data_IF_787286562095
#
_entry.id   IF_787286562095
#
_cell.length_a   1.000
_cell.length_b   1.000
_cell.length_c   1.000
_cell.angle_alpha   90.00
_cell.angle_beta   90.00
_cell.angle_gamma   90.00
#
_symmetry.space_group_name_H-M   'P 1'
#
loop_
_entity.id
_entity.type
_entity.pdbx_description
1 polymer ?
#
# COMPACT_ATOMS: atom_id res chain seq x y z
N UNK A 1 -7.12 -4.48 8.93
CA UNK A 1 -5.99 -3.61 8.77
C UNK A 1 -4.70 -3.99 9.26
N UNK A 2 -3.54 -4.45 9.55
CA UNK A 2 -2.69 -3.86 10.56
C UNK A 2 -1.89 -2.94 9.57
N UNK A 3 -1.49 -1.71 10.24
CA UNK A 3 -0.73 -0.96 10.11
C UNK A 3 0.42 -0.67 10.34
N UNK A 4 1.33 -0.20 9.95
CA UNK A 4 2.81 0.61 10.00
C UNK A 4 3.23 1.59 9.94
N UNK A 5 3.68 2.86 10.91
CA UNK A 5 4.10 3.71 10.33
C UNK A 5 5.77 3.81 10.77
N UNK A 6 6.60 4.26 10.19
CA UNK A 6 7.64 4.12 10.66
C UNK A 6 7.94 5.45 11.41
N UNK A 7 9.34 5.89 12.34
CA UNK A 7 9.64 6.62 13.03
C UNK A 7 9.87 7.80 12.16
N UNK A 8 10.19 7.57 10.82
CA UNK A 8 10.14 9.10 9.80
C UNK A 8 8.95 9.20 10.07
N UNK A 9 7.91 8.46 9.34
CA UNK A 9 6.91 9.06 9.03
C UNK A 9 6.07 9.68 10.44
N UNK A 10 5.96 9.05 11.16
CA UNK A 10 5.42 9.61 12.42
C UNK A 10 5.94 10.85 13.08
N UNK A 11 7.32 11.20 12.92
CA UNK A 11 7.73 12.55 12.94
C UNK A 11 7.46 13.88 12.20
N UNK A 12 6.69 13.42 11.31
CA UNK A 12 6.43 14.38 10.40
C UNK A 12 4.95 15.48 10.74
N UNK A 13 4.06 15.06 11.89
CA UNK A 13 3.65 16.25 12.28
C UNK A 13 2.50 16.81 11.58
N UNK A 14 1.71 17.16 10.37
CA UNK A 14 0.69 17.34 9.45
C UNK A 14 0.70 16.75 8.96
N UNK A 15 2.12 16.35 7.98
CA UNK A 15 2.18 14.68 7.15
C UNK A 15 1.49 13.36 7.68
N UNK A 16 1.82 13.36 9.13
CA UNK A 16 1.09 11.80 9.75
C UNK A 16 -0.33 11.94 9.75
N UNK A 17 -1.37 13.32 9.88
CA UNK A 17 -2.81 13.40 9.49
C UNK A 17 -2.96 12.96 7.80
N UNK A 18 -2.51 13.35 7.05
CA UNK A 18 -3.29 12.96 5.80
C UNK A 18 -2.46 11.48 5.61
N UNK A 19 -1.18 10.47 6.66
CA UNK A 19 -1.01 9.15 6.28
C UNK A 19 -2.30 8.45 7.08
N UNK A 20 -2.75 9.45 7.77
CA UNK A 20 -4.47 8.17 8.86
C UNK A 20 -5.66 8.35 7.99
N UNK A 21 -5.56 9.46 7.65
CA UNK A 21 -6.84 9.86 6.27
C UNK A 21 -6.75 9.02 5.02
N UNK A 22 -5.65 8.44 4.36
CA UNK A 22 -5.21 7.45 3.30
C UNK A 22 -5.31 6.14 3.75
N UNK A 23 -5.24 5.65 4.99
CA UNK A 23 -5.41 4.80 5.84
C UNK A 23 -6.55 4.53 5.87
N UNK A 24 -7.37 5.31 6.31
CA UNK A 24 -9.00 5.28 6.56
C UNK A 24 -9.47 4.95 5.11
N UNK A 25 -9.34 5.47 4.05
CA UNK A 25 -9.88 5.65 2.88
C UNK A 25 -9.66 4.23 2.44
N UNK A 26 -8.48 3.06 2.32
CA UNK A 26 -7.79 2.24 2.66
C UNK A 26 -8.43 1.18 2.26
N UNK A 27 -8.71 1.22 4.07
CA UNK A 27 -9.84 0.62 4.63
C UNK A 27 -11.25 0.26 4.27
N UNK A 28 -11.47 1.58 4.03
CA UNK A 28 -12.77 1.24 2.70
C UNK A 28 -12.57 0.51 1.63
N UNK A 29 -11.51 1.49 0.90
CA UNK A 29 -11.32 0.32 -0.43
C UNK A 29 -10.95 -1.78 -0.29
N UNK A 30 -9.99 -1.88 0.61
CA UNK A 30 -9.59 -2.96 0.62
C UNK A 30 -11.34 -4.12 1.86
N UNK A 31 -12.19 -3.47 2.36
CA UNK A 31 -13.37 -3.60 2.63
C UNK A 31 -13.03 -5.33 3.53
N UNK A 32 -13.72 -6.17 2.96
CA UNK A 32 -13.57 -7.72 3.97
C UNK A 32 -12.29 -8.06 3.89
N UNK A 33 -11.14 -7.69 2.70
CA UNK A 33 -9.77 -8.28 2.75
C UNK A 33 -9.10 -7.28 3.39
N UNK A 34 -9.31 -6.20 4.10
CA UNK A 34 -8.58 -5.60 5.41
C UNK A 34 -7.88 -6.05 5.57
N UNK A 35 -8.04 -7.65 6.75
CA UNK A 35 -8.02 -8.47 8.03
C UNK A 35 -6.60 -9.05 7.39
N UNK A 36 -6.49 -9.45 5.60
CA UNK A 36 -5.09 -9.81 5.31
C UNK A 36 -3.79 -8.95 4.92
N UNK A 37 -4.28 -8.08 4.91
CA UNK A 37 -3.13 -6.90 4.63
C UNK A 37 -2.75 -5.87 5.50
N UNK A 38 -1.31 -5.96 5.65
CA UNK A 38 -0.37 -5.45 5.92
C UNK A 38 -0.06 -3.86 5.14
N UNK A 39 -0.44 -2.94 5.37
CA UNK A 39 0.17 -1.29 5.12
C UNK A 39 0.88 -0.95 6.50
N UNK A 40 2.24 -0.55 5.38
CA UNK A 40 3.49 0.50 6.03
C UNK A 40 3.81 1.70 4.81
N UNK A 41 3.92 2.42 5.81
CA UNK A 41 3.87 3.95 5.59
C UNK A 41 5.21 4.43 6.23
N UNK A 42 6.10 4.81 5.24
CA UNK A 42 7.60 5.37 5.37
C UNK A 42 7.06 6.74 4.82
N UNK A 43 8.25 7.89 5.18
CA UNK A 43 8.42 8.76 4.37
C UNK A 43 9.80 8.62 3.03
N UNK A 44 9.70 9.14 2.09
CA UNK A 44 10.47 9.25 0.86
C UNK A 44 10.70 10.65 1.02
N UNK A 45 11.86 10.76 -0.09
CA UNK A 45 12.44 11.76 -0.47
C UNK A 45 12.58 11.75 -1.85
N UNK A 46 12.37 12.75 -2.88
CA UNK A 46 12.56 12.88 -4.37
C UNK A 46 14.55 13.16 -4.55
N UNK A 47 14.73 13.29 -5.48
CA UNK A 47 16.19 13.98 -6.10
C UNK A 47 16.04 15.47 -6.00
N UNK A 48 14.86 16.00 -5.75
CA UNK A 48 14.76 17.86 -5.50
C UNK A 48 14.61 17.92 -3.94
N UNK A 49 14.18 16.95 -2.72
CA UNK A 49 14.76 17.42 -1.83
C UNK A 49 12.62 17.58 -1.19
N UNK A 50 11.55 16.97 -2.42
CA UNK A 50 10.40 17.25 -1.82
C UNK A 50 10.30 16.05 -1.23
N UNK A 51 9.12 15.97 -0.16
CA UNK A 51 8.88 15.11 0.74
C UNK A 51 7.95 14.65 0.19
N UNK A 52 8.01 12.67 0.14
CA UNK A 52 6.99 12.28 -0.32
C UNK A 52 6.69 11.11 0.78
N UNK A 53 5.39 10.49 0.37
CA UNK A 53 5.40 9.29 1.64
C UNK A 53 5.23 8.07 0.60
N UNK A 54 6.04 7.26 1.14
CA UNK A 54 5.75 5.55 0.46
C UNK A 54 4.54 5.08 1.25
N UNK A 55 3.87 4.12 0.43
CA UNK A 55 3.06 2.92 0.87
C UNK A 55 3.73 2.05 0.45
N UNK A 56 3.78 0.52 1.28
CA UNK A 56 4.01 -0.38 1.22
C UNK A 56 2.74 -1.62 1.47
N UNK A 57 2.25 -2.29 0.46
CA UNK A 57 1.17 -3.23 0.88
C UNK A 57 1.37 -4.14 0.58
N UNK A 58 0.65 -4.89 1.42
CA UNK A 58 1.77 -6.47 1.28
C UNK A 58 0.16 -7.61 2.52
N UNK A 59 0.45 -8.61 1.67
CA UNK A 59 -0.10 -9.96 1.87
C UNK A 59 0.83 -11.01 1.81
N UNK A 60 0.26 -12.54 2.28
CA UNK A 60 1.53 -13.46 2.35
C UNK A 60 1.67 -13.96 1.27
N UNK A 61 1.50 -13.15 -0.28
CA UNK A 61 1.40 -13.90 -1.18
C UNK A 61 2.69 -12.78 -2.19
N UNK A 62 2.63 -11.45 -1.25
CA UNK A 62 3.70 -10.46 -2.00
C UNK A 62 3.03 -9.62 -1.37
N UNK A 63 3.89 -8.10 -1.95
CA UNK A 63 4.22 -6.70 -1.77
C UNK A 63 4.03 -6.00 -3.15
N UNK A 64 3.25 -4.51 -3.03
CA UNK A 64 3.30 -3.41 -3.62
C UNK A 64 3.36 -2.31 -3.19
N UNK A 65 4.44 -1.35 -3.91
CA UNK A 65 4.73 -0.23 -3.05
C UNK A 65 4.21 0.81 -4.03
N UNK A 66 4.15 2.15 -3.57
CA UNK A 66 3.49 3.55 -4.38
C UNK A 66 4.15 4.48 -3.43
N UNK A 67 4.63 5.50 -4.28
CA UNK A 67 4.76 6.88 -3.58
C UNK A 67 4.64 7.90 -3.99
N UNK A 68 3.94 8.88 -2.88
CA UNK A 68 3.04 9.79 -3.06
C UNK A 68 3.05 11.52 -2.59
N UNK A 69 2.94 12.21 -3.27
CA UNK A 69 3.09 13.86 -2.78
C UNK A 69 2.21 13.84 -2.10
N UNK A 70 2.33 14.98 -1.39
CA UNK A 70 1.46 15.53 -0.50
C UNK A 70 -0.40 15.64 -1.18
N UNK A 71 -0.13 16.67 -2.08
CA UNK A 71 -1.08 16.95 -3.40
C UNK A 71 -1.88 15.79 -3.61
N UNK A 72 -1.46 14.51 -3.96
CA UNK A 72 -2.06 13.68 -4.24
C UNK A 72 -2.94 13.23 -3.04
N UNK A 73 -2.51 13.03 -2.09
CA UNK A 73 -3.25 12.58 -0.43
C UNK A 73 -4.64 13.32 -0.15
N UNK A 74 -4.01 14.88 -0.17
CA UNK A 74 -5.07 16.08 0.13
C UNK A 74 -6.38 15.65 -0.68
N UNK A 75 -6.26 15.94 -2.00
CA UNK A 75 -7.33 15.16 -2.66
C UNK A 75 -7.92 13.75 -2.18
N UNK A 76 -9.16 13.78 -1.96
CA UNK A 76 -9.97 12.48 -1.70
C UNK A 76 -9.93 11.39 -2.69
N UNK A 77 -10.62 12.17 -4.18
CA UNK A 77 -10.76 11.84 -5.19
C UNK A 77 -9.63 11.15 -6.03
N UNK A 78 -8.45 11.37 -6.24
CA UNK A 78 -6.81 11.80 -6.12
C UNK A 78 -6.79 10.66 -5.39
N UNK A 79 -6.30 10.17 -4.10
CA UNK A 79 -6.06 9.66 -3.17
C UNK A 79 -7.03 8.24 -3.45
N UNK A 80 -8.01 8.15 -3.31
CA UNK A 80 -8.65 6.78 -3.88
C UNK A 80 -8.38 6.05 -4.76
N UNK A 81 -8.11 6.89 -6.14
CA UNK A 81 -7.92 6.58 -7.30
C UNK A 81 -6.37 5.49 -7.38
N UNK A 82 -5.37 6.54 -6.66
CA UNK A 82 -4.32 5.94 -6.47
C UNK A 82 -3.98 4.94 -5.45
N UNK A 83 -4.63 4.45 -4.66
CA UNK A 83 -4.82 3.35 -3.72
C UNK A 83 -5.78 1.93 -4.33
N UNK A 84 -6.51 2.58 -4.72
CA UNK A 84 -7.25 1.63 -5.91
C UNK A 84 -6.16 0.97 -6.55
N UNK A 85 -5.04 2.01 -7.46
CA UNK A 85 -4.20 1.11 -8.27
C UNK A 85 -3.31 0.40 -7.54
N UNK A 86 -2.89 0.67 -6.37
CA UNK A 86 -2.30 0.03 -5.83
C UNK A 86 -2.39 -1.30 -4.84
N UNK A 87 -3.93 -0.92 -5.05
CA UNK A 87 -4.18 -2.54 -4.58
C UNK A 87 -4.37 -3.61 -5.51
N UNK A 88 -4.77 -2.93 -6.80
CA UNK A 88 -5.08 -3.68 -7.86
C UNK A 88 -3.45 -4.28 -8.04
N UNK A 89 -2.55 -3.65 -8.04
CA UNK A 89 -0.97 -4.37 -8.10
C UNK A 89 -0.96 -5.42 -7.24
N UNK A 90 -1.46 -5.08 -5.81
CA UNK A 90 -1.19 -6.30 -4.98
C UNK A 90 -1.66 -7.70 -5.48
N UNK A 91 -3.03 -7.09 -6.16
CA UNK A 91 -3.86 -8.64 -6.56
C UNK A 91 -3.41 -9.50 -7.68
N UNK A 92 -2.58 -8.61 -8.67
CA UNK A 92 -2.15 -9.04 -9.83
C UNK A 92 -0.72 -9.81 -9.37
N UNK A 93 -0.26 -9.02 -8.20
CA UNK A 93 0.65 -10.47 -7.27
C UNK A 93 0.37 -11.57 -7.06
N UNK A 94 -1.00 -11.07 -6.68
CA UNK A 94 -1.70 -12.62 -5.74
C UNK A 94 -1.86 -13.50 -6.32
N UNK A 95 -2.51 -13.45 -7.54
CA UNK A 95 -2.68 -14.04 -8.57
C UNK A 95 -1.65 -14.88 -9.50
N UNK A 96 -0.98 -13.94 -9.71
CA UNK A 96 0.45 -14.33 -10.46
C UNK A 96 0.78 -15.20 -9.57
N UNK A 97 1.31 -15.68 -8.12
CA UNK A 97 1.61 -16.05 -6.99
C UNK A 97 0.49 -17.77 -6.79
N UNK A 98 -0.83 -17.53 -7.04
CA UNK A 98 -1.16 -19.03 -7.07
C UNK A 98 -1.50 -19.51 -8.30
N UNK A 99 -1.15 -19.18 -9.63
CA UNK A 99 -1.16 -19.35 -10.72
C UNK A 99 0.39 -20.02 -10.84
N UNK A 100 1.39 -19.54 -10.81
CA UNK A 100 2.60 -20.54 -10.38
C UNK A 100 2.67 -21.36 -9.25
N UNK A 101 1.77 -21.47 -7.92
CA UNK A 101 1.46 -22.41 -7.16
C UNK A 101 0.91 -23.67 -7.59
N UNK A 102 -0.22 -23.63 -8.59
CA UNK A 102 -0.91 -24.55 -9.55
C UNK A 102 -0.01 -25.00 -10.34
N UNK A 103 0.62 -24.64 -11.55
CA UNK A 103 1.76 -25.09 -12.19
C UNK A 103 2.88 -25.51 -11.86
N UNK A 104 3.06 -25.68 -10.43
CA UNK A 104 4.56 -25.86 -9.95
C UNK A 104 4.00 -27.19 -9.38
N UNK A 105 3.16 -27.70 -8.92
CA UNK A 105 3.03 -28.98 -8.68
C UNK A 105 3.47 -30.42 -9.29
N UNK A 106 4.58 -30.73 -8.64
CA UNK A 106 4.74 -32.08 -9.40
C UNK A 106 4.16 -32.96 -9.66
N UNK A 107 3.96 -33.78 -11.14
CA UNK A 107 3.17 -34.93 -11.47
C UNK A 107 4.00 -35.89 -10.89
N UNK A 108 3.78 -35.92 -9.16
CA UNK A 108 4.48 -37.57 -8.62
C UNK A 108 3.93 -38.37 -8.52
N UNK A 109 3.90 -39.31 -9.63
CA UNK A 109 3.48 -40.85 -9.55
C UNK A 109 2.05 -40.99 -10.60
#
# INVERSE_FOLDING_TARGET
MKVIYSDRARRWGEGFALLQKATTCLEEILGPSAGEVTAEWDRAENGHGSRMFALRLSDETGAATAVFTPDELESYSHMRQWLNFLWVDLLQTRSAAILQGLTGAPKDY
#
